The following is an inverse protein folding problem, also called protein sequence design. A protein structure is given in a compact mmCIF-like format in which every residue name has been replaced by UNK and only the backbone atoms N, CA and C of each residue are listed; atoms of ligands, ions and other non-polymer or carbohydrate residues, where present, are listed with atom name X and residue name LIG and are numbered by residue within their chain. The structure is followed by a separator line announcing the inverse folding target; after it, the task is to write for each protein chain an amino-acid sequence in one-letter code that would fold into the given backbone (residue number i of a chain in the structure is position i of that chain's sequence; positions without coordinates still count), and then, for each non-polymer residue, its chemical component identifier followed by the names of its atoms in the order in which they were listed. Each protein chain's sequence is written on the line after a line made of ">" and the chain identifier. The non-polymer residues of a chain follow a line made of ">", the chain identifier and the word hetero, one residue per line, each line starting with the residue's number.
data_IF_757823913222
#
_entry.id   IF_757823913222
#
_cell.length_a   1.000
_cell.length_b   1.000
_cell.length_c   1.000
_cell.angle_alpha   90.00
_cell.angle_beta   90.00
_cell.angle_gamma   90.00
#
_symmetry.space_group_name_H-M   'P 1'
#
loop_
_entity.id
_entity.type
_entity.pdbx_description
1 polymer ?
#
# COMPACT_ATOMS: atom_id res chain seq x y z
N UNK A 1 -6.85 -2.67 -16.82
CA UNK A 1 -7.39 -3.68 -15.20
C UNK A 1 -6.18 -4.38 -15.91
N UNK A 2 -5.53 -4.38 -14.60
CA UNK A 2 -4.46 -5.42 -14.18
C UNK A 2 -4.65 -7.20 -14.04
N UNK A 3 -4.99 -7.64 -14.87
CA UNK A 3 -5.25 -8.79 -15.25
C UNK A 3 -4.55 -9.47 -13.87
N UNK A 4 -3.59 -9.28 -13.20
CA UNK A 4 -2.89 -9.81 -12.28
C UNK A 4 -3.19 -9.83 -10.45
N UNK A 5 -4.58 -8.93 -10.21
CA UNK A 5 -5.01 -8.10 -9.23
C UNK A 5 -5.57 -9.73 -8.05
N UNK A 6 -4.97 -10.80 -8.49
CA UNK A 6 -5.43 -11.90 -7.79
C UNK A 6 -4.33 -12.43 -6.57
N UNK A 7 -3.71 -11.57 -6.26
CA UNK A 7 -2.88 -11.68 -5.13
C UNK A 7 -3.55 -11.60 -4.04
N UNK A 8 -3.01 -12.65 -2.88
CA UNK A 8 -3.13 -12.49 -1.51
C UNK A 8 -2.83 -11.16 -1.15
N UNK A 9 -3.42 -10.44 -0.64
CA UNK A 9 -2.87 -9.10 0.22
C UNK A 9 -2.77 -9.47 1.32
N UNK A 10 -3.53 -10.66 2.20
CA UNK A 10 -2.95 -10.62 3.35
C UNK A 10 -1.95 -11.28 3.49
N UNK A 11 -1.26 -12.38 2.64
CA UNK A 11 -0.57 -13.29 2.78
C UNK A 11 0.72 -12.48 2.28
N UNK A 12 0.99 -11.23 1.68
CA UNK A 12 1.77 -10.52 0.98
C UNK A 12 2.05 -9.93 2.00
N UNK A 13 1.29 -9.36 2.89
CA UNK A 13 1.55 -8.17 4.17
C UNK A 13 1.91 -9.17 5.39
N UNK A 14 1.37 -10.13 5.76
CA UNK A 14 2.18 -11.34 6.45
C UNK A 14 3.69 -11.11 6.08
N UNK A 15 4.04 -11.66 4.93
CA UNK A 15 5.24 -12.28 4.31
C UNK A 15 6.56 -10.80 4.89
N UNK A 16 5.55 -9.93 4.14
CA UNK A 16 6.56 -8.40 4.50
C UNK A 16 6.37 -8.10 6.55
N UNK A 17 5.79 -8.28 6.71
CA UNK A 17 5.98 -8.49 8.24
C UNK A 17 6.72 -9.21 9.08
N UNK A 18 7.07 -10.13 8.53
CA UNK A 18 8.29 -11.42 8.95
C UNK A 18 9.44 -11.04 8.88
N UNK A 19 9.72 -10.25 7.79
CA UNK A 19 11.05 -9.93 7.09
C UNK A 19 11.11 -8.21 7.52
N UNK A 20 12.10 -8.36 8.43
CA UNK A 20 13.19 -6.93 8.15
C UNK A 20 13.25 -6.34 6.59
N UNK A 21 12.54 -6.27 6.07
CA UNK A 21 12.42 -6.01 4.44
C UNK A 21 12.38 -4.44 4.27
N UNK A 22 13.40 -3.65 3.80
CA UNK A 22 12.45 -2.51 3.54
C UNK A 22 11.56 -2.11 2.57
N UNK A 23 10.78 -1.93 2.04
CA UNK A 23 9.66 -2.54 0.61
C UNK A 23 8.87 -0.88 1.00
N UNK A 24 8.61 -0.67 -0.26
CA UNK A 24 7.48 0.26 -0.78
C UNK A 24 6.17 -0.28 -1.72
N UNK A 25 5.25 -0.03 -1.28
CA UNK A 25 4.39 -0.36 -1.74
C UNK A 25 3.25 0.60 -2.50
N UNK A 26 2.37 0.87 -3.40
CA UNK A 26 1.41 1.40 -3.80
C UNK A 26 -0.20 1.10 -3.73
N UNK A 27 -1.00 1.49 -3.12
CA UNK A 27 -2.97 1.00 -3.43
C UNK A 27 -3.53 2.08 -2.95
N UNK A 28 -4.95 1.50 -4.12
CA UNK A 28 -6.16 2.37 -3.97
C UNK A 28 -6.46 2.47 -2.56
N UNK A 29 -6.98 3.44 -2.08
CA UNK A 29 -7.62 3.50 -0.74
C UNK A 29 -8.98 2.78 -0.43
N UNK A 30 -8.94 1.35 -0.04
CA UNK A 30 -10.17 0.58 -0.06
C UNK A 30 -9.87 0.29 1.61
N UNK A 31 -10.91 -0.02 2.03
CA UNK A 31 -11.10 -0.38 3.39
C UNK A 31 -10.16 -1.97 3.94
N UNK A 32 -10.29 -2.60 2.89
CA UNK A 32 -9.24 -3.74 3.21
C UNK A 32 -7.60 -3.80 2.91
N UNK A 33 -7.37 -2.72 2.43
CA UNK A 33 -5.58 -2.00 2.67
C UNK A 33 -5.65 -1.48 4.15
N UNK A 34 -6.29 -0.58 4.45
CA UNK A 34 -6.32 0.37 5.89
C UNK A 34 -6.42 -0.71 6.96
N UNK A 35 -7.43 -1.73 6.64
CA UNK A 35 -6.92 -2.78 8.20
C UNK A 35 -6.00 -3.27 8.09
N UNK A 36 -5.48 -4.04 6.76
CA UNK A 36 -4.28 -4.75 6.92
C UNK A 36 -3.06 -3.54 6.93
N UNK A 37 -2.83 -2.38 6.59
CA UNK A 37 -1.55 -1.66 7.27
C UNK A 37 -1.94 -1.34 8.66
N UNK A 38 -3.15 -1.34 9.21
CA UNK A 38 -3.04 -0.99 10.67
C UNK A 38 -2.88 -2.51 11.47
N UNK A 39 -3.28 -3.64 10.65
CA UNK A 39 -2.88 -5.16 11.47
C UNK A 39 -1.58 -5.18 11.58
N UNK A 40 -0.38 -5.11 10.86
CA UNK A 40 0.95 -4.91 10.60
C UNK A 40 1.38 -3.32 10.96
N UNK A 41 1.32 -2.81 11.69
CA UNK A 41 1.81 -1.76 12.50
C UNK A 41 2.92 -0.71 10.90
N UNK A 42 2.10 -0.94 10.06
CA UNK A 42 3.29 -0.75 8.31
C UNK A 42 2.60 1.24 8.26
N UNK A 43 4.18 2.01 7.91
CA UNK A 43 3.45 3.09 7.79
C UNK A 43 2.76 3.71 6.42
N UNK A 44 1.95 4.17 6.44
CA UNK A 44 1.19 4.72 5.25
C UNK A 44 1.04 6.06 5.09
N UNK A 45 0.91 6.90 3.85
CA UNK A 45 0.46 8.47 3.29
C UNK A 45 0.02 8.41 2.13
N UNK A 46 -1.58 9.31 1.95
CA UNK A 46 -2.04 9.29 1.40
C UNK A 46 -1.82 10.11 0.16
N UNK A 47 -1.52 10.27 -0.70
CA UNK A 47 -1.31 10.91 -2.30
C UNK A 47 -2.06 11.39 -2.85
N UNK A 48 -2.24 12.06 -3.56
CA UNK A 48 -2.76 12.95 -4.53
C UNK A 48 -1.97 12.84 -5.58
N UNK A 49 -2.58 11.58 -6.74
CA UNK A 49 -1.81 11.53 -8.26
C UNK A 49 -2.37 12.14 -8.87
N UNK A 50 -1.24 12.82 -9.92
CA UNK A 50 -2.53 13.59 -11.25
C UNK A 50 -1.92 12.09 -12.28
N UNK A 51 -2.98 11.45 -12.62
CA UNK A 51 -2.55 10.56 -14.20
C UNK A 51 -2.72 11.45 -15.23
N UNK A 52 -2.01 10.87 -16.34
CA UNK A 52 -2.48 11.79 -17.88
C UNK A 52 -3.63 12.13 -18.13
N UNK A 53 -4.47 11.60 -17.75
CA UNK A 53 -6.11 11.06 -17.96
C UNK A 53 -6.68 12.03 -17.07
N UNK A 54 -6.69 12.99 -16.77
CA UNK A 54 -7.40 13.94 -16.15
C UNK A 54 -8.19 13.66 -14.61
N UNK A 55 -7.92 12.39 -14.26
CA UNK A 55 -8.22 11.91 -13.57
C UNK A 55 -7.43 11.97 -11.99
N UNK A 56 -7.94 13.17 -10.89
CA UNK A 56 -7.62 12.70 -9.43
C UNK A 56 -7.34 11.47 -8.69
N UNK A 57 -6.78 11.07 -8.48
CA UNK A 57 -6.45 9.44 -8.29
C UNK A 57 -5.88 9.10 -6.70
N UNK A 58 -6.68 9.14 -5.62
CA UNK A 58 -5.71 8.93 -4.60
C UNK A 58 -4.93 7.63 -4.42
N UNK A 59 -4.02 7.45 -4.01
CA UNK A 59 -3.53 6.37 -3.57
C UNK A 59 -2.71 6.52 -2.25
N UNK A 60 -2.65 5.17 -1.78
CA UNK A 60 -1.53 5.10 -0.45
C UNK A 60 -0.52 4.19 -0.94
N UNK A 61 0.70 5.43 -0.46
CA UNK A 61 1.81 4.78 -0.20
C UNK A 61 1.99 3.75 1.01
N UNK A 62 2.71 2.61 1.08
CA UNK A 62 2.68 1.61 2.12
C UNK A 62 4.24 1.50 2.42
N UNK A 63 5.24 1.36 3.71
CA UNK A 63 6.44 1.56 3.57
C UNK A 63 6.56 0.71 5.71
N UNK A 64 7.65 -0.43 5.84
CA UNK A 64 8.43 -0.78 7.12
C UNK A 64 8.18 0.76 7.66
N UNK A 65 9.34 1.80 7.39
CA UNK A 65 10.12 2.79 7.92
C UNK A 65 9.22 3.86 7.02
N UNK A 66 9.14 5.03 8.41
CA UNK A 66 8.43 6.15 8.42
C UNK A 66 8.98 6.92 6.70
N UNK A 67 8.07 7.29 5.78
CA UNK A 67 8.40 8.06 4.48
C UNK A 67 9.32 9.28 4.79
N UNK A 68 8.69 10.67 6.15
CA UNK A 68 9.35 11.75 6.40
C UNK A 68 9.73 11.87 7.69
N UNK A 69 10.86 11.36 7.85
CA UNK A 69 11.74 11.70 9.69
C UNK A 69 12.70 12.89 8.94
#
# INVERSE_FOLDING_TARGET
>A
MYDHSNIDHAALFSILAEHEANFLMTYDPAPEIVELIHKHDFNAVGLFVKNGHHNKMREIVITAEPLFA
#
